data_IF_140767875901
#
_entry.id   IF_140767875901
#
_cell.length_a   1.000
_cell.length_b   1.000
_cell.length_c   1.000
_cell.angle_alpha   90.00
_cell.angle_beta   90.00
_cell.angle_gamma   90.00
#
_symmetry.space_group_name_H-M   'P 1'
#
loop_
_entity.id
_entity.type
_entity.pdbx_description
1 polymer ?
#
# COMPACT_ATOMS: atom_id res chain seq x y z
N UNK A 1 -3.32 3.78 -28.44
CA UNK A 1 -3.42 5.14 -28.65
C UNK A 1 -2.67 6.03 -27.47
N UNK A 2 -3.62 6.63 -26.36
CA UNK A 2 -2.62 7.74 -25.93
C UNK A 2 -2.01 7.16 -24.74
N UNK A 3 -2.91 6.01 -23.98
CA UNK A 3 -2.39 5.25 -22.78
C UNK A 3 -0.95 4.47 -23.64
N UNK A 4 -0.67 4.00 -24.83
CA UNK A 4 0.15 3.60 -25.31
C UNK A 4 1.22 4.44 -25.16
N UNK A 5 0.98 6.23 -25.96
CA UNK A 5 2.14 6.85 -26.02
C UNK A 5 2.39 7.95 -24.43
N UNK A 6 1.48 7.72 -23.32
CA UNK A 6 1.94 8.13 -21.89
C UNK A 6 3.16 7.05 -21.31
N UNK A 7 2.91 5.51 -21.69
CA UNK A 7 3.52 4.67 -21.15
C UNK A 7 4.94 4.79 -21.88
N UNK A 8 4.91 5.20 -23.21
CA UNK A 8 6.10 4.68 -24.12
C UNK A 8 6.72 6.79 -23.96
N UNK A 9 6.17 7.38 -23.18
CA UNK A 9 6.67 8.83 -23.00
C UNK A 9 7.21 8.93 -21.71
N UNK A 10 6.69 7.92 -20.57
CA UNK A 10 7.03 7.68 -19.34
C UNK A 10 8.46 7.05 -19.62
N UNK A 11 8.48 6.20 -20.07
CA UNK A 11 9.68 4.83 -20.11
C UNK A 11 11.15 5.89 -20.67
N UNK A 12 11.14 6.68 -22.19
CA UNK A 12 11.57 7.63 -22.68
C UNK A 12 12.40 8.25 -21.61
N UNK A 13 11.43 8.99 -21.03
CA UNK A 13 11.89 10.01 -19.90
C UNK A 13 12.95 9.46 -18.56
N UNK A 14 11.96 8.43 -17.74
CA UNK A 14 13.03 7.81 -17.04
C UNK A 14 13.76 7.56 -17.76
N UNK A 15 14.55 5.97 -19.06
CA UNK A 15 15.62 6.02 -19.30
C UNK A 15 16.91 7.69 -20.22
N UNK A 16 16.11 8.24 -20.55
CA UNK A 16 16.13 9.94 -21.10
C UNK A 16 17.25 10.49 -20.20
N UNK A 17 16.65 10.53 -18.60
CA UNK A 17 17.08 11.49 -17.48
C UNK A 17 17.68 10.72 -16.60
N UNK A 18 17.19 9.57 -16.18
CA UNK A 18 17.82 8.64 -14.91
C UNK A 18 19.43 7.23 -15.94
N UNK A 19 19.30 6.81 -16.88
CA UNK A 19 19.92 6.28 -17.46
C UNK A 19 19.27 4.40 -16.87
N UNK A 20 17.85 4.14 -16.01
CA UNK A 20 17.59 3.62 -15.53
C UNK A 20 16.53 3.05 -16.65
N UNK A 21 16.90 1.31 -16.84
CA UNK A 21 15.19 1.07 -17.16
C UNK A 21 14.80 -0.20 -16.24
N UNK A 22 13.59 0.65 -16.01
CA UNK A 22 13.02 0.72 -15.50
C UNK A 22 11.30 -0.41 -16.17
N UNK A 23 11.46 -1.36 -16.37
CA UNK A 23 10.49 -2.33 -17.51
C UNK A 23 9.04 -2.56 -15.89
N UNK A 24 9.01 -2.19 -14.91
CA UNK A 24 7.64 -2.01 -13.88
C UNK A 24 6.84 -1.17 -13.92
N UNK A 25 7.49 0.02 -15.01
CA UNK A 25 6.88 1.47 -14.94
C UNK A 25 5.36 0.93 -15.66
N UNK A 26 5.16 -0.08 -16.49
CA UNK A 26 3.12 -0.36 -17.32
C UNK A 26 3.03 -1.04 -16.33
N UNK A 27 3.66 -1.95 -15.60
CA UNK A 27 2.69 -2.61 -14.37
C UNK A 27 2.28 -1.62 -13.15
N UNK A 28 3.41 -0.58 -13.13
CA UNK A 28 2.65 0.39 -12.19
C UNK A 28 1.94 1.22 -12.24
N UNK A 29 1.76 1.68 -13.85
CA UNK A 29 0.14 2.28 -14.39
C UNK A 29 -0.37 1.23 -14.39
N UNK A 30 -0.49 0.28 -14.65
CA UNK A 30 -2.13 -0.47 -14.72
C UNK A 30 -2.41 -0.67 -13.34
N UNK A 31 -1.67 -1.13 -12.28
CA UNK A 31 -1.54 -0.70 -10.90
C UNK A 31 -2.81 0.35 -10.44
N UNK A 32 -2.33 1.49 -10.93
CA UNK A 32 -2.83 2.96 -10.87
C UNK A 32 -4.25 2.93 -11.31
N UNK A 33 -4.26 2.22 -12.48
CA UNK A 33 -5.67 2.28 -13.18
C UNK A 33 -6.62 1.53 -12.36
N UNK A 34 -6.24 0.30 -12.34
CA UNK A 34 -7.46 -0.52 -11.03
C UNK A 34 -7.52 0.18 -9.84
N UNK A 35 -6.79 0.78 -9.25
CA UNK A 35 -7.01 1.40 -8.18
C UNK A 35 -7.80 2.51 -8.12
N UNK A 36 -7.65 3.61 -9.27
CA UNK A 36 -8.29 4.41 -10.02
C UNK A 36 -10.21 4.35 -10.09
N UNK A 37 -10.00 2.88 -10.39
CA UNK A 37 -11.42 1.89 -11.02
C UNK A 37 -12.17 1.20 -10.05
N UNK A 38 -11.27 0.87 -8.63
CA UNK A 38 -12.02 0.62 -7.76
C UNK A 38 -12.59 1.93 -7.05
N UNK A 39 -11.75 2.68 -6.96
CA UNK A 39 -12.24 3.81 -6.32
C UNK A 39 -13.36 4.65 -7.17
N UNK A 40 -13.85 4.11 -8.61
CA UNK A 40 -15.03 5.04 -8.72
C UNK A 40 -16.02 3.62 -9.09
N UNK A 41 -15.64 2.54 -9.23
CA UNK A 41 -17.28 1.66 -8.55
C UNK A 41 -16.98 0.71 -7.54
N UNK A 42 -16.64 1.20 -6.41
CA UNK A 42 -16.08 0.51 -5.13
C UNK A 42 -16.05 1.40 -4.17
N UNK A 43 -16.39 2.46 -4.12
CA UNK A 43 -15.68 4.18 -3.44
C UNK A 43 -16.05 3.37 -1.63
N UNK A 44 -16.80 2.64 -1.53
CA UNK A 44 -16.79 1.77 0.27
C UNK A 44 -15.67 0.88 0.28
N UNK A 45 -15.04 0.19 -0.29
CA UNK A 45 -13.76 -0.83 -0.72
C UNK A 45 -12.53 0.39 -0.32
N UNK A 46 -12.60 1.88 -0.94
CA UNK A 46 -11.72 2.65 -0.96
C UNK A 46 -11.74 3.44 0.61
N UNK A 47 -13.16 3.34 1.21
CA UNK A 47 -12.90 4.28 2.32
C UNK A 47 -12.31 3.21 3.25
N UNK A 48 -12.83 2.00 3.42
CA UNK A 48 -12.65 0.89 4.30
C UNK A 48 -11.05 0.37 4.56
N UNK A 49 -10.33 0.53 3.11
CA UNK A 49 -8.36 -0.10 3.21
C UNK A 49 -8.06 1.21 3.38
N UNK A 50 -8.14 2.23 3.58
CA UNK A 50 -7.67 4.32 4.00
C UNK A 50 -7.14 3.54 5.20
N UNK A 51 -7.87 3.47 6.24
CA UNK A 51 -7.76 2.69 7.74
C UNK A 51 -6.34 2.03 7.84
N UNK A 52 -6.46 1.00 7.20
CA UNK A 52 -5.40 -0.27 7.09
C UNK A 52 -4.49 0.39 6.69
N UNK A 53 -4.36 1.34 5.69
CA UNK A 53 -3.32 1.65 4.77
C UNK A 53 -2.49 2.77 5.57
N UNK A 54 -3.27 3.46 6.61
CA UNK A 54 -2.66 4.76 7.38
C UNK A 54 -2.21 4.28 8.52
N UNK A 55 -3.12 3.18 9.59
CA UNK A 55 -2.33 2.52 10.28
C UNK A 55 -0.77 1.91 10.34
N UNK A 56 -0.90 1.08 9.25
CA UNK A 56 0.70 0.24 8.79
C UNK A 56 1.73 1.74 8.78
N UNK A 57 1.32 3.06 7.67
CA UNK A 57 2.14 3.77 7.83
C UNK A 57 2.37 4.38 8.87
N UNK A 58 1.74 4.83 10.23
CA UNK A 58 1.72 5.11 10.89
C UNK A 58 2.69 4.49 11.69
N UNK A 59 2.68 3.25 12.19
CA UNK A 59 3.26 2.77 13.04
C UNK A 59 4.84 2.13 11.87
N UNK A 60 5.07 2.19 10.69
CA UNK A 60 6.33 2.22 10.16
C UNK A 60 6.89 3.96 10.46
N UNK A 61 5.99 4.90 10.63
CA UNK A 61 6.53 6.58 11.35
C UNK A 61 7.05 6.52 12.91
N UNK A 62 7.19 5.02 13.34
CA UNK A 62 7.65 4.97 14.29
C UNK A 62 8.91 4.39 14.37
N UNK A 63 9.77 4.34 13.52
CA UNK A 63 10.80 4.13 13.25
C UNK A 63 11.73 4.42 13.90
N UNK A 64 11.93 5.79 13.98
CA UNK A 64 12.77 6.74 14.52
C UNK A 64 12.95 5.73 15.90
N UNK A 65 12.17 5.44 16.21
CA UNK A 65 12.39 4.59 18.16
C UNK A 65 12.50 3.83 18.01
N UNK A 66 11.98 2.59 16.71
CA UNK A 66 12.94 1.18 16.86
C UNK A 66 14.53 1.41 16.72
N UNK A 67 15.03 2.60 15.68
CA UNK A 67 16.08 2.51 15.45
C UNK A 67 16.95 2.93 17.10
N UNK A 68 16.35 3.86 17.64
CA UNK A 68 17.06 4.47 19.10
C UNK A 68 16.90 3.28 19.93
N UNK A 69 15.57 2.61 20.17
CA UNK A 69 15.82 1.34 20.66
C UNK A 69 16.94 0.43 20.52
N UNK A 70 17.25 -0.10 19.14
CA UNK A 70 18.17 -0.75 19.04
C UNK A 70 19.56 -0.29 19.19
N UNK A 71 19.92 0.78 19.16
CA UNK A 71 21.00 1.33 19.45
C UNK A 71 21.59 1.08 21.17
N UNK A 72 20.44 1.00 21.96
CA UNK A 72 20.71 1.03 23.11
C UNK A 72 20.94 -0.48 23.71
N UNK A 73 20.38 -1.26 22.60
CA UNK A 73 20.59 -2.43 22.99
C UNK A 73 22.03 -3.55 22.70
N UNK A 74 22.83 -3.91 23.88
CA UNK A 74 24.00 -3.99 24.13
C UNK A 74 24.26 -5.44 23.71
N UNK A 75 23.38 -6.09 22.18
CA UNK A 75 23.35 -7.92 21.91
C UNK A 75 24.33 -7.82 21.23
N UNK A 76 25.08 -8.87 20.81
CA UNK A 76 26.11 -9.66 19.85
C UNK A 76 25.32 -9.19 18.53
N UNK A 77 26.17 -9.42 17.56
CA UNK A 77 25.78 -9.00 15.77
C UNK A 77 24.94 -9.92 15.54
N UNK A 78 25.26 -11.22 16.12
CA UNK A 78 24.62 -12.69 15.56
C UNK A 78 22.75 -12.52 16.47
N UNK A 79 22.87 -12.71 17.95
CA UNK A 79 21.81 -12.52 18.19
C UNK A 79 20.90 -11.23 17.86
N UNK A 80 21.62 -10.16 17.52
CA UNK A 80 20.34 -9.03 17.10
C UNK A 80 19.79 -9.38 15.36
N UNK A 81 20.44 -10.04 14.63
CA UNK A 81 20.75 -10.68 13.14
C UNK A 81 18.88 -11.84 13.58
N UNK A 82 19.38 -12.62 14.66
CA UNK A 82 18.44 -13.66 14.72
C UNK A 82 17.36 -13.01 14.98
N UNK A 83 17.14 -12.25 16.02
CA UNK A 83 16.01 -11.63 17.02
C UNK A 83 15.34 -11.03 16.08
N UNK A 84 16.11 -10.19 14.71
CA UNK A 84 15.35 -9.74 14.11
C UNK A 84 14.65 -10.16 12.89
N UNK A 85 15.32 -10.86 12.30
CA UNK A 85 14.54 -12.17 11.65
C UNK A 85 13.23 -12.87 12.32
N UNK A 86 13.39 -13.13 13.32
CA UNK A 86 11.95 -13.66 14.14
C UNK A 86 10.91 -12.30 14.25
N UNK A 87 11.54 -11.24 14.54
CA UNK A 87 10.02 -10.38 14.45
C UNK A 87 9.58 -10.08 13.25
N UNK A 88 10.13 -10.03 12.40
CA UNK A 88 10.04 -10.03 10.50
C UNK A 88 9.17 -10.91 10.16
N UNK A 89 9.08 -12.67 10.70
CA UNK A 89 8.65 -13.71 10.31
C UNK A 89 7.39 -13.60 11.39
N UNK A 90 7.22 -13.04 12.88
CA UNK A 90 5.79 -13.12 13.35
C UNK A 90 5.15 -11.87 12.98
N UNK A 91 5.84 -10.90 12.58
CA UNK A 91 5.27 -9.87 11.88
C UNK A 91 4.31 -10.37 10.95
N UNK A 92 5.06 -10.58 9.65
CA UNK A 92 4.26 -11.34 8.44
C UNK A 92 3.44 -12.55 8.96
N UNK A 93 3.75 -13.58 9.45
CA UNK A 93 2.44 -14.30 10.32
C UNK A 93 1.37 -13.60 11.20
N UNK A 94 1.31 -12.72 11.68
CA UNK A 94 0.37 -11.58 12.32
C UNK A 94 -0.52 -11.03 11.19
N UNK A 95 0.37 -10.07 9.87
CA UNK A 95 -0.50 -9.93 8.72
C UNK A 95 -0.96 -10.81 7.95
N UNK A 96 -0.37 -11.57 7.97
CA UNK A 96 -1.52 -12.71 7.35
C UNK A 96 -2.81 -13.49 7.71
N UNK A 97 -2.77 -13.17 9.12
CA UNK A 97 -4.02 -13.65 9.86
C UNK A 97 -4.67 -12.08 9.99
N UNK A 98 -4.00 -11.13 10.62
CA UNK A 98 -5.50 -10.09 10.71
C UNK A 98 -5.41 -9.73 8.84
N UNK A 99 -4.81 -8.96 7.91
CA UNK A 99 -5.46 -8.30 6.98
C UNK A 99 -6.28 -8.70 6.28
N UNK A 100 -6.58 -10.41 6.05
CA UNK A 100 -7.47 -11.12 5.57
C UNK A 100 -8.80 -10.57 6.08
N UNK A 101 -8.67 -10.45 7.61
CA UNK A 101 -9.89 -10.72 8.37
C UNK A 101 -9.95 -8.97 8.89
N UNK A 102 -9.93 -8.06 7.97
CA UNK A 102 -9.87 -6.70 8.53
C UNK A 102 -11.28 -6.33 7.71
N UNK A 103 -12.22 -5.60 8.56
CA UNK A 103 -13.32 -5.69 7.49
C UNK A 103 -13.44 -4.27 6.55
N UNK A 104 -13.46 -5.14 5.34
CA UNK A 104 -13.26 -4.14 3.73
C UNK A 104 -14.19 -4.93 3.04
N UNK A 105 -15.54 -3.85 2.46
CA UNK A 105 -16.29 -3.78 1.10
C UNK A 105 -15.87 -4.65 0.36
N UNK A 106 -15.51 -5.96 0.01
CA UNK A 106 -14.99 -6.60 -1.05
C UNK A 106 -15.90 -6.30 -2.38
N UNK A 107 -16.09 -7.22 -3.39
CA UNK A 107 -16.35 -7.59 -4.40
C UNK A 107 -16.42 -9.16 -5.17
N UNK A 108 -17.77 -9.94 -5.49
CA UNK A 108 -17.72 -10.82 -6.22
C UNK A 108 -16.54 -10.86 -7.26
N UNK A 109 -15.26 -11.38 -6.81
CA UNK A 109 -14.42 -11.61 -8.57
C UNK A 109 -14.88 -12.57 -9.47
N UNK A 110 -16.41 -13.36 -9.87
CA UNK A 110 -16.69 -13.85 -10.22
C UNK A 110 -18.36 -13.07 -10.93
N UNK A 111 -18.65 -12.38 -10.52
CA UNK A 111 -19.27 -11.09 -10.87
C UNK A 111 -18.88 -10.45 -11.85
N UNK A 112 -17.72 -9.51 -11.23
CA UNK A 112 -16.96 -9.02 -11.86
C UNK A 112 -16.22 -9.00 -12.80
N UNK A 113 -15.83 -10.22 -13.41
CA UNK A 113 -14.97 -10.73 -14.63
C UNK A 113 -16.52 -11.19 -15.01
N UNK A 114 -17.84 -11.30 -14.75
CA UNK A 114 -18.48 -11.80 -15.98
C UNK A 114 -19.06 -10.37 -16.53
N UNK A 115 -19.17 -9.44 -15.70
CA UNK A 115 -19.85 -8.30 -16.27
C UNK A 115 -19.61 -6.81 -16.01
N UNK A 116 -17.92 -6.06 -15.84
CA UNK A 116 -17.48 -4.88 -15.09
C UNK A 116 -18.45 -3.74 -15.77
N UNK A 117 -18.79 -3.80 -16.79
CA UNK A 117 -19.76 -2.54 -17.28
C UNK A 117 -21.17 -2.39 -16.31
N UNK A 118 -21.95 -3.40 -15.92
CA UNK A 118 -22.97 -3.41 -15.12
C UNK A 118 -22.43 -2.92 -13.69
N UNK A 119 -21.76 -3.28 -13.43
CA UNK A 119 -20.91 -2.53 -11.70
C UNK A 119 -21.08 -1.11 -12.45
N UNK A 120 -19.92 -0.40 -13.28
CA UNK A 120 -20.21 0.69 -13.63
C UNK A 120 -21.46 1.74 -13.59
N UNK A 121 -22.52 0.91 -14.77
CA UNK A 121 -24.05 1.31 -14.83
C UNK A 121 -24.81 1.51 -13.52
N UNK A 122 -24.53 -0.24 -12.21
CA UNK A 122 -25.27 0.34 -10.86
C UNK A 122 -24.94 1.39 -10.34
N UNK A 123 -23.38 2.02 -10.22
CA UNK A 123 -22.98 2.59 -9.64
C UNK A 123 -23.56 4.02 -9.97
N UNK A 124 -23.41 4.73 -11.03
CA UNK A 124 -24.19 5.67 -12.08
C UNK A 124 -26.00 5.41 -11.44
N UNK A 125 -26.68 4.59 -11.30
CA UNK A 125 -27.89 4.49 -10.80
C UNK A 125 -28.32 4.37 -9.71
N UNK A 126 -27.31 4.79 -8.68
CA UNK A 126 -27.02 5.29 -7.01
C UNK A 126 -27.68 4.05 -6.53
N UNK A 127 -27.31 2.50 -7.15
CA UNK A 127 -27.43 1.42 -6.40
C UNK A 127 -26.30 0.85 -5.67
N UNK A 128 -26.43 0.42 -4.54
CA UNK A 128 -25.39 -0.36 -3.92
C UNK A 128 -25.10 -1.79 -3.38
N UNK A 129 -23.46 -1.64 -4.45
CA UNK A 129 -23.29 -2.73 -4.45
C UNK A 129 -23.18 -3.99 -3.29
N UNK A 130 -23.75 -4.84 -3.69
CA UNK A 130 -23.77 -5.85 -2.05
C UNK A 130 -22.30 -5.94 -1.64
N UNK A 131 -22.16 -5.69 -0.59
CA UNK A 131 -20.82 -6.25 0.50
C UNK A 131 -20.86 -7.54 0.89
N UNK A 132 -19.14 -8.05 0.25
CA UNK A 132 -19.18 -9.25 0.42
C UNK A 132 -17.91 -9.81 1.24
N UNK A 133 -17.95 -9.98 2.20
CA UNK A 133 -16.74 -10.79 3.39
C UNK A 133 -16.29 -12.13 2.46
N UNK A 134 -14.85 -11.90 2.72
CA UNK A 134 -13.97 -12.66 2.02
C UNK A 134 -13.37 -14.21 2.67
N UNK A 135 -14.90 -14.27 3.54
CA UNK A 135 -14.85 -15.56 4.38
C UNK A 135 -14.22 -16.09 5.35
N UNK A 136 -13.72 -15.00 5.68
CA UNK A 136 -13.18 -15.13 6.88
C UNK A 136 -13.84 -14.21 8.13
N UNK A 137 -13.96 -14.85 9.20
CA UNK A 137 -14.15 -14.52 10.38
C UNK A 137 -13.92 -12.50 10.49
N UNK A 138 -14.82 -11.48 10.66
CA UNK A 138 -13.83 -10.20 10.80
C UNK A 138 -13.46 -10.01 12.35
N UNK A 139 -12.51 -9.35 12.29
CA UNK A 139 -11.74 -9.02 13.60
C UNK A 139 -12.89 -7.64 14.23
N UNK A 140 -13.12 -7.26 15.46
CA UNK A 140 -13.47 -6.04 15.88
C UNK A 140 -12.76 -4.85 15.48
N UNK A 141 -12.68 -3.72 14.88
CA UNK A 141 -12.51 -2.77 14.30
C UNK A 141 -10.75 -2.08 15.49
N UNK A 142 -11.46 -1.99 16.73
CA UNK A 142 -10.08 -1.86 17.36
C UNK A 142 -8.89 -2.77 17.93
N UNK A 143 -9.23 -3.86 17.59
CA UNK A 143 -8.47 -5.10 17.58
C UNK A 143 -7.61 -5.10 16.04
N UNK A 144 -8.38 -4.91 14.57
CA UNK A 144 -7.72 -4.74 14.01
C UNK A 144 -6.76 -3.48 13.80
N UNK A 145 -6.89 -2.25 14.02
CA UNK A 145 -6.14 -1.33 14.21
C UNK A 145 -4.69 -1.41 15.52
N UNK A 146 -5.21 -2.30 16.29
CA UNK A 146 -4.03 -2.24 17.41
C UNK A 146 -2.96 -3.28 16.91
N UNK A 147 -3.78 -4.79 15.51
CA UNK A 147 -2.88 -5.82 14.99
C UNK A 147 -1.96 -4.95 14.25
N UNK A 148 -2.70 -4.08 13.47
CA UNK A 148 -1.51 -3.35 12.23
C UNK A 148 -0.84 -2.50 13.01
N UNK A 149 -0.49 -2.01 13.76
CA UNK A 149 0.03 -0.92 14.59
C UNK A 149 1.07 -1.93 14.81
N UNK A 150 0.74 -2.91 15.37
CA UNK A 150 1.68 -4.14 15.83
C UNK A 150 2.47 -4.61 14.97
N UNK A 151 2.22 -5.14 13.87
CA UNK A 151 2.63 -5.54 12.66
C UNK A 151 3.52 -4.79 12.40
N UNK A 152 3.23 -3.02 11.81
CA UNK A 152 4.33 -1.96 11.29
C UNK A 152 5.38 -2.19 12.44
N UNK A 153 5.12 -2.06 13.51
CA UNK A 153 6.35 -2.15 14.73
C UNK A 153 7.11 -2.82 14.76
N UNK A 154 6.33 -4.45 14.71
CA UNK A 154 6.89 -5.39 14.61
C UNK A 154 8.49 -5.57 13.20
N UNK A 155 7.64 -5.16 12.08
CA UNK A 155 8.37 -5.31 11.03
C UNK A 155 9.59 -4.06 11.20
N UNK A 156 9.17 -2.34 11.67
CA UNK A 156 10.21 -1.86 11.44
C UNK A 156 11.13 -2.07 12.66
N UNK A 157 10.51 -2.87 13.32
CA UNK A 157 12.03 -2.73 14.65
C UNK A 157 12.85 -4.39 14.69
N UNK A 158 12.21 -5.31 13.80
CA UNK A 158 12.93 -6.03 12.65
C UNK A 158 14.15 -5.71 11.90
N UNK A 159 13.49 -5.02 11.02
CA UNK A 159 14.44 -3.97 9.97
C UNK A 159 15.33 -3.04 10.97
N UNK A 160 14.88 -2.52 11.98
CA UNK A 160 16.10 -1.99 12.25
C UNK A 160 17.16 -2.88 13.04
N UNK A 161 16.96 -3.95 13.30
CA UNK A 161 17.92 -4.59 14.15
C UNK A 161 19.03 -5.25 13.40
N UNK A 162 17.74 -5.72 12.15
CA UNK A 162 19.01 -6.67 10.81
C UNK A 162 19.92 -5.42 10.22
N UNK A 163 19.57 -3.98 10.13
CA UNK A 163 20.35 -3.10 9.93
C UNK A 163 20.84 -2.06 10.77
N UNK A 164 21.25 -2.85 11.98
CA UNK A 164 21.90 -2.19 12.95
C UNK A 164 23.27 -1.74 12.37
N UNK A 165 23.55 -0.15 12.04
CA UNK A 165 24.73 0.42 11.55
C UNK A 165 25.54 0.92 12.89
N UNK A 166 27.04 0.87 13.28
CA UNK A 166 27.86 1.15 14.57
C UNK A 166 27.49 2.46 14.16
N UNK A 167 27.13 3.30 15.05
CA UNK A 167 27.42 5.07 15.36
C UNK A 167 26.77 5.55 14.34
N UNK A 168 24.96 5.25 14.35
CA UNK A 168 24.76 6.90 13.77
C UNK A 168 23.49 7.29 15.08
N UNK A 169 23.90 8.24 15.36
CA UNK A 169 23.16 8.95 16.59
C UNK A 169 21.64 9.52 15.73
N UNK A 170 20.71 8.57 16.43
CA UNK A 170 19.34 9.15 15.74
C UNK A 170 18.41 10.10 16.59
N UNK A 171 18.80 11.39 16.40
CA UNK A 171 18.30 12.43 16.72
C UNK A 171 16.44 12.45 16.94
N UNK A 172 15.91 12.20 17.75
CA UNK A 172 14.37 12.12 18.27
C UNK A 172 13.54 13.82 17.84
N UNK A 173 13.35 13.92 16.30
CA UNK A 173 13.06 15.27 15.91
C UNK A 173 11.60 15.43 16.17
N UNK A 174 10.65 16.20 16.57
CA UNK A 174 9.40 16.30 16.73
C UNK A 174 9.25 16.41 15.41
N UNK A 175 9.32 16.53 14.05
CA UNK A 175 8.74 16.64 13.28
C UNK A 175 8.42 14.90 12.88
N UNK A 176 9.15 14.05 13.22
CA UNK A 176 8.94 12.68 12.58
C UNK A 176 7.50 12.38 13.80
N UNK A 177 7.87 12.85 14.83
CA UNK A 177 6.50 12.49 16.06
C UNK A 177 5.15 13.17 15.47
N UNK A 178 5.14 14.44 14.67
CA UNK A 178 3.84 14.91 13.88
C UNK A 178 3.57 13.94 13.05
N UNK A 179 4.70 13.40 12.08
CA UNK A 179 3.87 12.50 10.86
C UNK A 179 3.09 11.28 11.43
N UNK A 180 3.71 10.52 12.37
CA UNK A 180 2.78 9.82 13.42
C UNK A 180 1.85 10.03 13.83
N UNK A 181 1.39 11.54 14.14
CA UNK A 181 0.37 11.91 14.65
C UNK A 181 -0.72 12.16 13.96
N UNK A 182 -0.46 13.05 12.62
CA UNK A 182 -1.09 12.88 11.57
C UNK A 182 -1.81 11.46 10.81
N UNK A 183 -0.89 10.79 10.84
CA UNK A 183 -1.43 9.19 10.18
C UNK A 183 -2.19 8.76 11.38
N UNK A 184 -2.16 9.10 12.46
CA UNK A 184 -3.24 8.12 13.13
C UNK A 184 -4.36 8.86 13.22
N UNK A 185 -4.48 10.47 13.09
CA UNK A 185 -5.58 11.15 12.81
C UNK A 185 -6.15 10.72 11.61
N UNK A 186 -5.62 11.24 10.64
CA UNK A 186 -5.86 10.62 9.45
C UNK A 186 -6.70 9.11 9.21
N UNK A 187 -6.29 7.99 9.80
CA UNK A 187 -6.89 6.54 10.11
C UNK A 187 -7.93 6.58 11.38
N UNK A 188 -8.02 7.08 12.01
CA UNK A 188 -9.16 7.20 12.74
C UNK A 188 -10.44 7.92 12.55
N UNK A 189 -10.31 9.15 11.84
CA UNK A 189 -10.76 9.72 11.07
C UNK A 189 -11.34 9.19 9.62
N UNK A 190 -11.14 7.83 8.98
CA UNK A 190 -11.26 7.15 7.83
C UNK A 190 -12.52 5.87 8.42
N UNK A 191 -11.83 5.35 9.43
CA UNK A 191 -12.75 4.74 10.64
C UNK A 191 -14.00 5.05 11.25
N UNK A 192 -13.64 6.26 12.21
CA UNK A 192 -14.89 6.77 12.85
C UNK A 192 -16.08 6.98 11.59
N UNK A 193 -16.04 7.93 10.77
CA UNK A 193 -16.49 8.63 9.79
C UNK A 193 -16.82 7.74 8.40
N UNK A 194 -16.69 6.39 8.52
CA UNK A 194 -16.76 5.29 7.31
C UNK A 194 -17.68 5.87 6.70
N UNK A 195 -19.16 5.32 7.11
CA UNK A 195 -20.43 5.11 7.25
C UNK A 195 -20.86 6.65 6.43
N UNK A 196 -20.20 7.83 7.22
CA UNK A 196 -21.18 8.98 6.13
C UNK A 196 -19.51 9.71 4.93
N UNK A 197 -18.76 9.23 4.96
CA UNK A 197 -17.93 8.99 3.89
C UNK A 197 -18.35 7.89 2.31
N UNK A 198 -18.65 6.88 3.10
CA UNK A 198 -19.32 6.27 1.97
C UNK A 198 -20.52 6.59 1.62
N UNK A 199 -21.43 6.98 2.05
CA UNK A 199 -22.60 8.05 1.56
C UNK A 199 -22.25 8.90 1.04
N UNK A 200 -21.81 9.82 1.11
CA UNK A 200 -21.29 11.43 0.76
C UNK A 200 -20.67 10.82 -0.80
N UNK A 201 -19.43 9.96 -0.97
CA UNK A 201 -19.07 9.28 -2.51
C UNK A 201 -20.57 8.78 -3.13
N UNK A 202 -21.01 7.92 -2.42
CA UNK A 202 -22.18 7.14 -3.52
C UNK A 202 -23.01 8.27 -3.37
N UNK A 203 -23.58 9.54 -3.29
CA UNK A 203 -24.22 10.35 -3.27
C UNK A 203 -23.54 11.65 -4.11
N UNK A 204 -22.37 11.20 -4.57
CA UNK A 204 -21.47 12.24 -5.64
C UNK A 204 -22.28 11.56 -6.63
N UNK A 205 -21.95 13.11 -7.68
CA UNK A 205 -22.26 12.66 -9.53
C UNK A 205 -20.82 12.07 -9.80
N UNK A 206 -21.24 11.26 -10.64
CA UNK A 206 -20.26 10.44 -11.58
C UNK A 206 -18.99 11.06 -11.96
N UNK A 207 -18.93 12.01 -12.47
CA UNK A 207 -17.91 13.61 -13.13
C UNK A 207 -17.10 13.76 -11.56
N UNK A 208 -17.35 14.17 -10.67
CA UNK A 208 -16.84 14.41 -9.13
C UNK A 208 -15.99 12.90 -8.99
N UNK A 209 -16.72 11.78 -8.40
CA UNK A 209 -16.16 10.73 -8.57
C UNK A 209 -15.38 10.15 -8.99
N UNK A 210 -15.48 10.57 -10.77
CA UNK A 210 -14.42 10.21 -11.57
C UNK A 210 -13.10 11.18 -11.37
N UNK A 211 -12.92 12.41 -11.18
CA UNK A 211 -12.24 13.28 -10.39
C UNK A 211 -11.29 12.70 -9.27
N UNK A 212 -12.17 12.33 -8.36
CA UNK A 212 -11.30 11.67 -7.28
C UNK A 212 -10.68 10.52 -7.97
N UNK A 213 -10.95 9.35 -8.80
CA UNK A 213 -10.76 8.38 -8.90
C UNK A 213 -9.18 8.62 -9.46
N UNK A 214 -9.19 9.31 -10.52
CA UNK A 214 -8.31 9.83 -10.78
C UNK A 214 -6.71 9.78 -10.74
N UNK A 215 -7.12 11.19 -9.21
CA UNK A 215 -6.62 11.68 -8.39
C UNK A 215 -5.58 10.44 -7.53
N UNK A 216 -6.57 9.89 -7.27
CA UNK A 216 -6.36 8.25 -6.28
C UNK A 216 -5.43 7.56 -7.07
N UNK A 217 -5.53 7.50 -8.80
CA UNK A 217 -4.94 6.54 -9.75
C UNK A 217 -3.30 7.16 -9.60
N UNK A 218 -3.26 8.08 -9.74
CA UNK A 218 -2.04 8.87 -9.81
C UNK A 218 -1.05 9.04 -8.69
N UNK A 219 -1.92 9.37 -7.30
CA UNK A 219 -1.34 9.30 -5.82
C UNK A 219 -0.93 7.78 -5.97
N UNK A 220 -1.76 6.84 -5.88
CA UNK A 220 -1.06 5.45 -5.60
C UNK A 220 -0.14 4.92 -6.83
N UNK A 221 0.00 5.17 -7.93
CA UNK A 221 1.14 4.80 -8.87
C UNK A 221 2.69 5.80 -8.46
N UNK A 222 2.49 6.80 -7.99
CA UNK A 222 3.42 7.77 -7.58
C UNK A 222 3.90 6.91 -5.92
N UNK A 223 3.15 6.78 -5.32
CA UNK A 223 3.65 6.13 -3.86
C UNK A 223 4.09 5.00 -4.29
N UNK A 224 3.81 3.68 -5.45
CA UNK A 224 4.32 2.89 -5.46
C UNK A 224 5.69 3.07 -6.38
N UNK A 225 5.43 3.94 -7.10
CA UNK A 225 6.72 4.46 -7.87
C UNK A 225 7.94 4.41 -7.24
N UNK A 226 7.67 5.42 -6.05
CA UNK A 226 8.67 6.45 -5.21
C UNK A 226 9.16 4.75 -4.12
N UNK A 227 7.95 3.91 -4.03
CA UNK A 227 8.29 2.91 -2.62
C UNK A 227 9.58 2.08 -3.73
N UNK A 228 9.21 1.62 -5.11
CA UNK A 228 10.02 0.94 -5.81
C UNK A 228 11.33 1.24 -6.02
N UNK A 229 10.95 2.49 -5.96
CA UNK A 229 12.65 3.64 -7.07
C UNK A 229 12.87 3.54 -5.47
N UNK A 230 12.89 3.89 -4.29
CA UNK A 230 13.64 4.23 -2.96
C UNK A 230 14.26 2.96 -2.25
N UNK A 231 13.41 2.00 -2.56
CA UNK A 231 13.84 0.68 -1.61
C UNK A 231 14.39 -0.47 -3.02
N UNK A 232 14.57 -0.73 -4.00
CA UNK A 232 14.52 -1.45 -4.58
C UNK A 232 15.74 -1.39 -5.84
N UNK A 233 15.55 -0.03 -6.85
CA UNK A 233 16.14 0.35 -7.37
C UNK A 233 17.46 1.30 -7.53
N UNK A 234 16.99 2.15 -6.42
CA UNK A 234 18.01 3.13 -6.23
C UNK A 234 19.44 2.43 -5.40
N UNK A 235 19.30 1.17 -4.78
CA UNK A 235 20.41 0.19 -4.61
C UNK A 235 21.19 0.11 -5.33
N UNK A 236 20.57 -0.61 -6.65
CA UNK A 236 21.20 -1.06 -7.92
C UNK A 236 21.54 -0.56 -9.18
N UNK A 237 21.59 1.02 -8.92
CA UNK A 237 21.89 2.58 -9.60
C UNK A 237 23.01 1.80 -10.25
N UNK A 238 24.44 1.20 -9.55
CA UNK A 238 25.50 1.09 -9.93
C UNK A 238 25.56 -0.65 -11.23
N UNK A 239 24.34 -1.12 -11.22
CA UNK A 239 24.25 -2.61 -11.22
C UNK A 239 23.30 -2.49 -12.97
N UNK A 240 22.81 -1.60 -13.55
CA UNK A 240 22.02 -1.91 -14.38
C UNK A 240 21.57 -3.12 -15.23
N UNK A 241 21.89 -4.27 -14.99
CA UNK A 241 21.50 -5.64 -15.79
C UNK A 241 20.68 -6.34 -14.49
N UNK A 242 21.12 -6.07 -13.18
CA UNK A 242 20.40 -6.49 -11.63
C UNK A 242 19.33 -5.14 -11.58
N UNK A 243 19.22 -4.38 -12.19
CA UNK A 243 18.08 -3.47 -12.05
C UNK A 243 17.22 -3.85 -13.60
N UNK A 244 17.78 -4.43 -14.64
CA UNK A 244 16.53 -4.94 -15.37
C UNK A 244 16.06 -6.36 -14.74
N UNK A 245 16.55 -7.05 -14.37
CA UNK A 245 16.07 -8.15 -13.62
C UNK A 245 15.21 -8.27 -12.47
N UNK A 246 15.65 -7.41 -11.61
CA UNK A 246 14.74 -6.89 -10.44
C UNK A 246 12.98 -6.30 -11.37
N UNK A 247 13.36 -5.18 -12.25
CA UNK A 247 12.01 -4.43 -12.98
C UNK A 247 11.32 -5.42 -13.64
N UNK A 248 11.69 -6.62 -14.21
CA UNK A 248 11.31 -7.54 -14.65
C UNK A 248 10.62 -8.49 -14.17
N UNK A 249 11.15 -9.06 -12.71
CA UNK A 249 10.63 -9.81 -11.74
C UNK A 249 9.21 -9.05 -11.19
N UNK A 250 9.96 -7.57 -10.80
CA UNK A 250 8.36 -6.51 -10.48
C UNK A 250 7.46 -6.34 -11.24
N UNK A 251 7.37 -6.62 -12.52
CA UNK A 251 6.13 -6.21 -13.30
C UNK A 251 5.64 -7.73 -13.29
N UNK A 252 6.43 -9.25 -13.50
CA UNK A 252 5.42 -10.30 -13.48
C UNK A 252 4.86 -9.98 -12.54
N UNK A 253 5.66 -10.08 -10.96
CA UNK A 253 4.75 -9.82 -9.51
C UNK A 253 3.10 -8.50 -9.79
N UNK A 254 3.49 -8.04 -10.41
CA UNK A 254 2.95 -7.07 -10.24
C UNK A 254 1.36 -7.32 -10.93
N UNK A 255 1.65 -8.06 -12.20
CA UNK A 255 0.36 -8.52 -13.49
C UNK A 255 -0.24 -9.69 -12.40
N UNK A 256 0.64 -10.48 -11.68
CA UNK A 256 -0.02 -11.74 -10.73
C UNK A 256 -0.98 -11.12 -9.54
N UNK A 257 -0.48 -9.81 -8.87
CA UNK A 257 -1.23 -9.17 -7.62
C UNK A 257 -2.57 -8.58 -8.56
N UNK A 258 -2.52 -7.95 -9.40
CA UNK A 258 -3.53 -7.70 -10.46
C UNK A 258 -4.28 -8.87 -10.34
N UNK A 259 -4.21 -9.61 -11.14
CA UNK A 259 -5.29 -11.08 -11.24
C UNK A 259 -5.27 -11.08 -9.89
N UNK A 260 -4.42 -11.54 -8.60
CA UNK A 260 -5.58 -11.84 -7.92
C UNK A 260 -6.17 -11.71 -7.15
N UNK A 261 -6.08 -9.28 -7.33
CA UNK A 261 -7.31 -8.87 -6.27
C UNK A 261 -8.25 -8.88 -7.22
N UNK A 262 -8.17 -8.61 -8.77
CA UNK A 262 -9.56 -8.13 -9.59
C UNK A 262 -9.69 -9.33 -10.61
N UNK A 263 -9.20 -10.81 -10.25
CA UNK A 263 -9.99 -11.82 -10.86
C UNK A 263 -9.68 -12.30 -12.20
N UNK A 264 -8.91 -11.30 -13.41
CA UNK A 264 -8.38 -11.41 -14.77
C UNK A 264 -7.35 -12.35 -14.69
#
# INVERSE_FOLDING_TARGET
>A
GSVTFLVAAGFSLIFGLLDVLNLAQGTLYMIGAYVGWTVYVRPDTFVDIMPMILFLMAGFALRFLWDALSDRLNWSPKTTKIVGWLLVIVAIALGLFIVPRYPIAGWELDNYAQSPISYSFMVEQGTRLPAIHLGFEEIPAPVAVIGLLLISSLLSFGLALIRKKANQQHELSLKKWWTFIVLMVLGLFFLLFNTILTNILFSMSSNWLFLIAVIMAVLSGLGLGALMETTLIQPLYSRPIYQLMLTLGMSTIGVQLVRAIWGM
#
